data_IF_309471781822
#
_entry.id   IF_309471781822
#
_cell.length_a   1.000
_cell.length_b   1.000
_cell.length_c   1.000
_cell.angle_alpha   90.00
_cell.angle_beta   90.00
_cell.angle_gamma   90.00
#
_symmetry.space_group_name_H-M   'P 1'
#
loop_
_entity.id
_entity.type
_entity.pdbx_description
1 polymer ?
#
# COMPACT_ATOMS: atom_id res chain seq x y z
N UNK A 1 -15.78 -4.59 -9.37
CA UNK A 1 -14.61 -3.60 -8.64
C UNK A 1 -14.39 -4.63 -7.52
N UNK A 2 -13.35 -4.97 -7.39
CA UNK A 2 -12.60 -5.87 -6.06
C UNK A 2 -12.98 -5.03 -4.70
N UNK A 3 -13.32 -5.97 -3.83
CA UNK A 3 -13.81 -5.48 -2.63
C UNK A 3 -12.57 -5.59 -1.53
N UNK A 4 -12.57 -4.75 -1.07
CA UNK A 4 -11.49 -4.23 0.35
C UNK A 4 -10.63 -5.60 0.55
N UNK A 5 -11.64 -6.87 1.09
CA UNK A 5 -11.13 -7.96 1.54
C UNK A 5 -10.36 -8.89 0.13
N UNK A 6 -10.64 -8.50 -1.42
CA UNK A 6 -9.72 -8.76 -1.87
C UNK A 6 -8.44 -8.29 -2.57
N UNK A 7 -8.63 -6.67 -2.06
CA UNK A 7 -7.11 -6.30 -2.24
C UNK A 7 -6.37 -6.38 -0.94
N UNK A 8 -6.57 -6.53 0.13
CA UNK A 8 -6.15 -7.21 1.53
C UNK A 8 -5.49 -8.40 1.11
N UNK A 9 -6.35 -9.17 0.50
CA UNK A 9 -5.56 -10.50 0.21
C UNK A 9 -4.97 -10.53 -1.36
N UNK A 10 -5.00 -10.07 -2.02
CA UNK A 10 -3.91 -9.10 -3.27
C UNK A 10 -2.71 -9.41 -2.44
N UNK A 11 -2.75 -7.93 -1.35
CA UNK A 11 -1.55 -7.73 -0.50
C UNK A 11 -0.57 -9.02 0.15
N UNK A 12 -1.25 -9.69 0.94
CA UNK A 12 -1.15 -10.64 1.47
C UNK A 12 -0.43 -11.92 0.67
N UNK A 13 -0.94 -11.92 -0.53
CA UNK A 13 -0.34 -12.98 -1.22
C UNK A 13 0.88 -12.28 -2.32
N UNK A 14 1.39 -11.51 -2.77
CA UNK A 14 2.29 -10.91 -2.86
C UNK A 14 3.14 -11.00 -2.44
N UNK A 15 3.23 -10.01 -1.00
CA UNK A 15 4.12 -10.18 0.02
C UNK A 15 3.56 -11.54 1.29
N UNK A 16 4.56 -12.59 1.39
CA UNK A 16 4.40 -13.47 2.07
C UNK A 16 5.17 -13.79 3.13
N UNK A 17 6.02 -12.59 3.48
CA UNK A 17 7.04 -12.76 4.80
C UNK A 17 6.38 -11.93 6.14
N UNK A 18 6.41 -12.69 7.12
CA UNK A 18 6.42 -12.12 8.14
C UNK A 18 6.24 -10.18 8.25
N UNK A 19 5.46 -9.44 8.61
CA UNK A 19 5.40 -8.10 9.06
C UNK A 19 4.79 -8.14 10.67
N UNK A 20 6.20 -7.01 11.30
CA UNK A 20 6.34 -6.98 12.48
C UNK A 20 4.38 -6.00 12.63
N UNK A 21 3.62 -6.78 13.59
CA UNK A 21 2.14 -5.92 13.89
C UNK A 21 2.08 -4.85 14.33
N UNK A 22 3.49 -3.59 14.20
CA UNK A 22 3.37 -2.46 14.85
C UNK A 22 2.82 -1.81 13.64
N UNK A 23 3.67 -2.09 12.34
CA UNK A 23 4.03 -1.82 11.23
C UNK A 23 2.62 -2.44 10.20
N UNK A 24 1.95 -3.66 10.29
CA UNK A 24 1.24 -4.41 9.55
C UNK A 24 -0.47 -3.90 9.76
N UNK A 25 -0.46 -3.28 11.04
CA UNK A 25 -1.95 -2.82 11.46
C UNK A 25 -2.16 -1.84 10.74
N UNK A 26 -0.94 -0.61 10.74
CA UNK A 26 -1.06 0.75 10.03
C UNK A 26 -1.27 0.51 8.78
N UNK A 27 -0.54 -0.19 8.55
CA UNK A 27 -0.48 -0.67 6.83
C UNK A 27 -1.80 -1.57 6.30
N UNK A 28 -2.37 -2.08 6.48
CA UNK A 28 -3.67 -2.98 6.72
C UNK A 28 -4.89 -1.44 7.08
N UNK A 29 -4.94 -0.95 7.49
CA UNK A 29 -5.60 0.11 7.99
C UNK A 29 -5.81 1.21 6.23
N UNK A 30 -4.62 1.50 5.86
CA UNK A 30 -3.94 1.94 4.90
C UNK A 30 -4.49 1.71 3.52
N UNK A 31 -4.48 0.62 3.10
CA UNK A 31 -4.67 -0.16 2.70
C UNK A 31 -6.66 0.34 2.08
N UNK A 32 -6.93 -0.07 3.37
CA UNK A 32 -8.52 0.28 3.13
C UNK A 32 -9.02 1.61 3.00
N UNK A 33 -8.63 1.90 3.32
CA UNK A 33 -8.51 3.92 3.05
C UNK A 33 -8.13 4.40 1.40
N UNK A 34 -6.99 3.72 1.00
CA UNK A 34 -6.97 4.09 -0.29
C UNK A 34 -7.53 3.32 -1.36
N UNK A 35 -7.85 1.91 -1.00
CA UNK A 35 -9.16 0.80 -1.34
C UNK A 35 -10.24 1.86 -1.90
N UNK A 36 -10.93 2.64 -0.58
CA UNK A 36 -11.99 3.01 -0.68
C UNK A 36 -11.61 4.75 -1.58
N UNK A 37 -10.71 5.19 -1.82
CA UNK A 37 -10.13 6.15 -2.32
C UNK A 37 -10.70 5.94 -4.00
N UNK A 38 -9.56 5.05 -4.60
CA UNK A 38 -9.18 4.64 -5.82
C UNK A 38 -10.47 3.66 -6.65
N UNK A 39 -11.55 2.74 -5.45
CA UNK A 39 -12.56 2.68 -6.24
C UNK A 39 -13.66 3.23 -6.15
N UNK A 40 -13.30 4.80 -5.78
CA UNK A 40 -14.67 5.86 -6.12
C UNK A 40 -14.63 6.28 -7.24
N UNK A 41 -15.93 6.31 -7.93
CA UNK A 41 -16.15 6.79 -9.48
C UNK A 41 -15.46 8.17 -9.94
N UNK A 42 -15.17 9.04 -9.18
CA UNK A 42 -14.74 10.22 -9.44
C UNK A 42 -13.33 10.11 -9.30
N UNK A 43 -12.31 8.67 -8.88
CA UNK A 43 -11.14 8.51 -9.08
C UNK A 43 -10.51 8.90 -9.81
N UNK A 44 -9.53 9.91 -9.70
CA UNK A 44 -8.16 10.05 -11.06
C UNK A 44 -6.64 9.86 -10.56
N UNK A 45 -5.83 9.40 -10.89
CA UNK A 45 -4.79 9.69 -10.68
C UNK A 45 -4.06 11.56 -10.54
N UNK A 46 -3.35 11.52 -9.37
CA UNK A 46 -3.08 12.49 -8.90
C UNK A 46 -1.77 13.16 -8.62
N UNK A 47 -0.57 13.22 -9.19
CA UNK A 47 0.78 13.04 -8.75
C UNK A 47 0.97 13.71 -7.44
N UNK A 48 0.62 14.87 -6.71
CA UNK A 48 0.41 15.20 -5.58
C UNK A 48 -0.26 14.45 -4.77
N UNK A 49 -0.77 13.57 -4.79
CA UNK A 49 -1.80 12.67 -3.86
C UNK A 49 -0.10 10.89 -4.20
N UNK A 50 0.17 10.90 -4.94
CA UNK A 50 0.87 9.98 -5.18
C UNK A 50 2.28 10.11 -4.47
N UNK A 51 3.10 11.18 -4.58
CA UNK A 51 3.82 11.70 -3.91
C UNK A 51 3.80 11.52 -2.30
N UNK A 52 2.65 12.20 -1.95
CA UNK A 52 2.23 12.36 -0.57
C UNK A 52 2.02 11.30 0.16
N UNK A 53 1.44 10.56 -0.41
CA UNK A 53 1.48 8.73 0.26
C UNK A 53 2.77 7.87 0.00
N UNK A 54 3.95 8.65 -0.44
CA UNK A 54 5.33 7.75 -0.88
C UNK A 54 5.86 8.73 1.00
N UNK A 55 5.72 9.95 0.91
CA UNK A 55 6.66 10.22 1.93
C UNK A 55 5.56 10.08 3.41
N UNK A 56 4.35 9.83 3.31
CA UNK A 56 3.84 8.98 4.33
C UNK A 56 4.40 7.40 4.60
N UNK A 57 3.99 6.84 3.95
CA UNK A 57 4.88 5.28 3.65
C UNK A 57 6.44 5.77 3.93
N UNK A 58 6.84 6.21 3.43
CA UNK A 58 8.88 5.82 4.61
C UNK A 58 8.62 6.96 5.54
N UNK A 59 8.15 7.96 6.44
CA UNK A 59 7.74 7.82 7.22
C UNK A 59 7.14 6.23 8.34
N UNK A 60 6.09 5.75 7.93
CA UNK A 60 5.11 4.92 8.42
C UNK A 60 6.10 4.00 9.08
N UNK A 61 7.12 3.53 7.31
CA UNK A 61 8.19 2.50 7.50
C UNK A 61 9.58 2.70 7.99
N UNK A 62 9.79 4.04 9.04
CA UNK A 62 11.12 4.58 9.43
C UNK A 62 11.21 3.39 10.49
N UNK A 63 12.51 2.74 10.62
CA UNK A 63 13.18 1.93 11.52
C UNK A 63 12.53 0.58 11.59
N UNK A 64 12.15 0.10 9.99
CA UNK A 64 11.99 -1.38 9.40
C UNK A 64 12.77 -1.64 9.38
N UNK A 65 13.21 -2.90 9.93
CA UNK A 65 14.48 -3.59 10.14
C UNK A 65 15.51 -3.91 8.68
N UNK A 66 14.40 -4.18 7.04
CA UNK A 66 15.03 -4.34 6.18
C UNK A 66 14.66 -3.38 5.26
N UNK A 67 15.50 -2.58 4.25
CA UNK A 67 14.92 -1.79 3.65
C UNK A 67 14.43 -2.61 2.18
N UNK A 68 14.89 -3.90 1.80
CA UNK A 68 14.73 -4.26 0.84
C UNK A 68 13.22 -4.87 1.34
N UNK A 69 12.92 -5.20 2.02
CA UNK A 69 11.37 -5.47 2.45
C UNK A 69 10.51 -4.40 2.66
N UNK A 70 10.93 -3.80 3.09
CA UNK A 70 10.47 -2.14 3.02
C UNK A 70 9.71 -1.88 1.52
N UNK A 71 10.67 -1.81 0.08
CA UNK A 71 11.09 -1.38 -0.89
C UNK A 71 9.49 -2.61 -1.31
N UNK A 72 9.89 -4.40 -1.32
CA UNK A 72 9.20 -5.18 -1.48
C UNK A 72 7.32 -5.03 -1.02
N UNK A 73 7.28 -4.44 0.52
CA UNK A 73 5.72 -4.43 0.95
C UNK A 73 5.69 -3.03 0.50
N UNK A 74 6.09 -1.90 -0.69
CA UNK A 74 5.40 -0.87 -0.95
C UNK A 74 4.63 -1.09 -2.44
N UNK A 75 6.12 -2.42 -3.23
CA UNK A 75 5.32 -2.35 -4.38
C UNK A 75 4.18 -3.74 -4.26
N UNK A 76 3.88 -4.60 -3.17
CA UNK A 76 3.11 -5.60 -2.96
C UNK A 76 1.93 -4.77 -2.72
N UNK A 77 1.82 -3.38 -1.81
CA UNK A 77 0.98 -2.84 -1.62
C UNK A 77 0.15 -1.62 -2.97
N UNK A 78 0.85 -1.08 -3.53
CA UNK A 78 0.71 -0.71 -4.79
C UNK A 78 -0.02 -1.37 -6.10
N UNK A 79 0.73 -2.14 -6.17
CA UNK A 79 -0.28 -4.24 -6.84
C UNK A 79 -1.58 -4.37 -6.18
N UNK A 80 -1.31 -4.51 -5.22
CA UNK A 80 -2.35 -5.32 -4.69
C UNK A 80 -4.08 -3.93 -5.16
N UNK A 81 -3.70 -2.42 -5.04
CA UNK A 81 -4.36 -2.08 -5.66
C UNK A 81 -5.38 -1.49 -6.87
N UNK A 82 -3.98 -2.29 -7.95
CA UNK A 82 -3.95 -2.09 -9.32
C UNK A 82 -3.92 -0.74 -9.78
N UNK A 83 -2.78 -0.55 -9.09
CA UNK A 83 -1.89 0.70 -9.23
C UNK A 83 -0.61 0.60 -9.82
N UNK A 84 0.68 0.96 -10.96
CA UNK A 84 1.71 1.44 -10.64
C UNK A 84 2.51 1.59 -9.78
N UNK A 85 3.52 1.33 -9.55
CA UNK A 85 5.00 1.39 -8.43
C UNK A 85 5.39 1.91 -9.18
N UNK A 86 5.90 2.55 -10.12
CA UNK A 86 7.12 3.16 -11.30
C UNK A 86 6.57 4.84 -10.93
N UNK A 87 5.15 4.47 -10.57
CA UNK A 87 4.12 6.08 -10.88
C UNK A 87 3.88 6.59 -9.10
N UNK A 88 4.46 6.20 -8.55
CA UNK A 88 4.46 6.41 -7.05
C UNK A 88 5.63 7.20 -6.74
#
# INVERSE_FOLDING_TARGET
LPTVAETKKGFLKSYKKPIPSVYNTVLQELIVQQHLMRYKKTYKYDAVFALGFVTVYDQLMEGYPSNEDRDLIFKAYIEALKEDPEQY
#
